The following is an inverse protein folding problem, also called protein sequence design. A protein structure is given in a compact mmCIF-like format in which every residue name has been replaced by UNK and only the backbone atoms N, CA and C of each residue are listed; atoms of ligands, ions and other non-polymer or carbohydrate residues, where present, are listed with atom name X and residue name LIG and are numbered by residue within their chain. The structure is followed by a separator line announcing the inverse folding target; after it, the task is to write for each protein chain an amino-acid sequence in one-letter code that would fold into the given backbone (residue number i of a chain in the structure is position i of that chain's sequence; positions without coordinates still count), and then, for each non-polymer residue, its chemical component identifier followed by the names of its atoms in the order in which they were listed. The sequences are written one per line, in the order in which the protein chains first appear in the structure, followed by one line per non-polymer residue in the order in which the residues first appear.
data_IF_713311343284
#
_entry.id   IF_713311343284
#
_cell.length_a   1.000
_cell.length_b   1.000
_cell.length_c   1.000
_cell.angle_alpha   90.00
_cell.angle_beta   90.00
_cell.angle_gamma   90.00
#
_symmetry.space_group_name_H-M   'P 1'
#
loop_
_entity.id
_entity.type
_entity.pdbx_description
1 polymer ?
#
# COMPACT_ATOMS: atom_id res chain seq x y z
N UNK A 1 -9.61 -4.33 -15.28
CA UNK A 1 -10.74 -4.07 -14.48
C UNK A 1 -11.23 -4.28 -12.88
N UNK A 2 -10.02 -5.59 -12.57
CA UNK A 2 -10.14 -6.10 -11.31
C UNK A 2 -9.72 -4.88 -9.62
N UNK A 3 -9.39 -3.96 -10.15
CA UNK A 3 -8.67 -2.90 -8.92
C UNK A 3 -9.50 -1.97 -8.43
N UNK A 4 -10.49 -1.58 -9.72
CA UNK A 4 -11.28 -0.58 -8.81
C UNK A 4 -12.13 -1.45 -8.16
N UNK A 5 -13.19 -2.56 -8.80
CA UNK A 5 -13.57 -3.51 -7.93
C UNK A 5 -14.10 -3.22 -6.60
N UNK A 6 -12.83 -3.69 -5.70
CA UNK A 6 -12.37 -3.93 -4.55
C UNK A 6 -12.26 -2.75 -3.82
N UNK A 7 -12.03 -1.45 -4.43
CA UNK A 7 -11.63 -0.10 -3.88
C UNK A 7 -12.96 0.49 -3.66
N UNK A 8 -13.97 -0.01 -4.56
CA UNK A 8 -15.34 1.16 -4.42
C UNK A 8 -15.93 0.74 -3.24
N UNK A 9 -15.96 -0.36 -2.47
CA UNK A 9 -16.65 -1.37 -1.25
C UNK A 9 -16.36 -0.37 0.04
N UNK A 10 -15.30 0.30 0.10
CA UNK A 10 -14.56 1.20 1.42
C UNK A 10 -15.07 2.55 1.44
N UNK A 11 -15.78 3.59 0.61
CA UNK A 11 -16.12 4.48 0.25
C UNK A 11 -16.42 5.18 1.58
N UNK A 12 -17.00 4.55 3.01
CA UNK A 12 -17.93 5.84 3.91
C UNK A 12 -17.95 5.65 5.04
N UNK A 13 -16.24 5.51 5.51
CA UNK A 13 -15.79 6.09 7.20
C UNK A 13 -14.36 6.55 6.32
N UNK A 14 -13.71 7.76 7.05
CA UNK A 14 -11.96 7.63 7.27
C UNK A 14 -11.64 8.86 6.03
N UNK A 15 -11.84 10.15 6.29
CA UNK A 15 -11.11 11.02 5.41
C UNK A 15 -9.56 11.30 5.82
N UNK A 16 -9.51 10.50 6.96
CA UNK A 16 -8.04 10.67 7.85
C UNK A 16 -7.53 9.66 7.81
N UNK A 17 -8.01 8.15 7.09
CA UNK A 17 -7.20 6.92 7.11
C UNK A 17 -5.99 6.31 6.19
N UNK A 18 -6.14 7.92 5.39
CA UNK A 18 -5.14 7.92 3.72
C UNK A 18 -3.64 7.87 4.03
N UNK A 19 -3.44 9.38 5.02
CA UNK A 19 -2.07 9.56 5.12
C UNK A 19 -1.04 8.40 5.98
N UNK A 20 -2.06 7.73 7.21
CA UNK A 20 -1.83 6.53 7.89
C UNK A 20 -1.09 5.62 7.11
N UNK A 21 -1.87 5.00 6.00
CA UNK A 21 -1.59 4.35 5.39
C UNK A 21 -0.14 3.89 5.01
N UNK A 22 0.25 4.98 4.11
CA UNK A 22 1.93 5.33 3.73
C UNK A 22 2.59 5.32 4.12
N UNK A 23 2.66 6.05 5.18
CA UNK A 23 3.25 5.87 6.75
C UNK A 23 3.83 4.74 7.60
N UNK A 24 2.96 3.85 7.45
CA UNK A 24 3.27 2.46 8.13
C UNK A 24 3.69 1.94 7.00
N UNK A 25 3.59 1.62 5.92
CA UNK A 25 3.94 1.18 4.60
C UNK A 25 5.41 1.69 4.31
N UNK A 26 5.66 2.98 4.58
CA UNK A 26 7.34 2.89 4.91
C UNK A 26 7.89 2.59 5.97
N UNK A 27 7.09 2.54 7.33
CA UNK A 27 7.98 2.03 8.54
C UNK A 27 8.44 0.42 8.55
N UNK A 28 6.88 -0.19 7.45
CA UNK A 28 7.13 -1.65 7.18
C UNK A 28 8.67 -1.52 6.14
N UNK A 29 8.92 -0.95 5.22
CA UNK A 29 10.00 -0.98 4.62
C UNK A 29 11.01 -0.99 4.63
N UNK A 30 11.43 0.29 5.82
CA UNK A 30 12.20 0.51 5.96
C UNK A 30 13.09 0.05 7.77
N UNK A 31 11.85 -0.89 8.41
CA UNK A 31 11.92 -1.14 9.84
C UNK A 31 12.18 0.17 10.58
N UNK A 32 11.30 0.52 10.72
CA UNK A 32 11.74 2.34 11.38
C UNK A 32 10.85 1.95 12.90
N UNK A 33 10.82 1.30 14.09
CA UNK A 33 10.14 1.08 14.76
C UNK A 33 9.27 0.11 14.88
N UNK A 34 9.25 -0.99 13.53
CA UNK A 34 8.28 -2.13 13.33
C UNK A 34 9.26 -3.22 12.77
N UNK A 35 9.45 -4.86 12.75
CA UNK A 35 10.06 -5.50 11.69
C UNK A 35 10.07 -5.14 10.04
N UNK A 36 10.97 -5.37 9.46
CA UNK A 36 10.93 -4.91 8.00
C UNK A 36 10.29 -5.99 7.67
N UNK A 37 9.46 -5.50 6.58
CA UNK A 37 7.95 -6.57 5.97
C UNK A 37 7.37 -6.11 4.87
N UNK A 38 8.33 -6.04 3.42
CA UNK A 38 8.14 -5.63 1.98
C UNK A 38 6.75 -6.24 1.84
N UNK A 39 6.33 -7.35 2.39
CA UNK A 39 4.96 -7.50 2.00
C UNK A 39 3.67 -7.27 2.41
N UNK A 40 3.94 -7.09 3.76
CA UNK A 40 3.47 -5.64 4.52
C UNK A 40 3.27 -4.72 3.97
N UNK A 41 4.07 -3.99 4.16
CA UNK A 41 4.57 -2.48 3.77
C UNK A 41 3.31 -2.71 2.11
N UNK A 42 3.55 -3.40 1.69
CA UNK A 42 2.45 -3.18 0.12
C UNK A 42 1.13 -3.54 -0.03
N UNK A 43 1.19 -4.28 1.25
CA UNK A 43 -0.50 -4.36 1.66
C UNK A 43 -0.97 -2.78 2.28
N UNK A 44 -0.44 -2.18 2.90
CA UNK A 44 -0.30 -0.72 3.16
C UNK A 44 -0.68 0.26 2.18
N UNK A 45 0.55 0.14 1.16
CA UNK A 45 0.51 1.17 -0.06
C UNK A 45 -0.81 0.93 -0.75
N UNK A 46 -1.35 -0.95 -1.19
CA UNK A 46 -2.09 -0.93 -2.21
C UNK A 46 -3.68 -0.12 -1.15
N UNK A 47 -3.43 -0.77 0.08
CA UNK A 47 -4.96 -0.04 0.79
C UNK A 47 -5.05 1.63 0.88
N UNK A 48 -4.22 2.38 0.78
CA UNK A 48 -3.88 3.84 0.29
C UNK A 48 -3.93 4.10 -0.81
N UNK A 49 -3.80 2.71 -1.84
CA UNK A 49 -3.94 3.50 -3.66
C UNK A 49 -5.18 3.71 -4.12
N UNK A 50 -6.43 2.30 -3.10
CA UNK A 50 -7.32 2.07 -3.00
C UNK A 50 -7.85 3.85 -2.55
N UNK A 51 -7.63 4.23 -1.61
CA UNK A 51 -8.17 5.62 -1.09
C UNK A 51 -7.87 6.62 -1.94
N UNK A 52 -7.11 6.95 -3.60
CA UNK A 52 -6.82 7.54 -4.49
C UNK A 52 -5.12 8.79 -3.65
N UNK A 53 -5.04 8.25 -2.43
CA UNK A 53 -3.46 8.67 -1.70
C UNK A 53 -2.76 8.78 -3.14
N UNK A 54 -1.99 9.89 -3.42
CA UNK A 54 -1.36 10.18 -4.28
C UNK A 54 0.16 9.52 -3.95
N UNK A 55 0.37 9.75 -3.07
CA UNK A 55 1.63 9.36 -2.38
C UNK A 55 1.90 7.24 -2.03
N UNK A 56 0.77 7.23 -1.62
CA UNK A 56 0.09 5.30 -1.59
C UNK A 56 0.74 5.04 -3.09
N UNK A 57 -0.39 5.22 -3.85
CA UNK A 57 -0.06 5.06 -5.15
C UNK A 57 1.40 5.20 -6.17
N UNK A 58 1.83 6.26 -5.82
CA UNK A 58 3.27 6.29 -5.91
C UNK A 58 4.51 5.04 -5.56
N UNK A 59 4.00 4.37 -4.20
CA UNK A 59 5.01 3.68 -3.56
C UNK A 59 4.10 2.12 -4.36
N UNK A 60 2.49 2.38 -4.31
CA UNK A 60 2.69 1.11 -4.96
C UNK A 60 3.00 0.79 -6.14
N UNK A 61 3.19 1.65 -7.22
CA UNK A 61 3.68 1.41 -8.28
C UNK A 61 5.19 1.25 -8.41
N UNK A 62 5.95 1.99 -7.52
CA UNK A 62 7.29 1.96 -6.74
C UNK A 62 7.73 0.06 -6.49
N UNK A 63 6.67 -0.51 -6.19
CA UNK A 63 6.83 -1.91 -5.48
C UNK A 63 6.51 -2.58 -6.51
N UNK A 64 5.54 -2.56 -7.62
CA UNK A 64 5.33 -3.12 -9.03
C UNK A 64 6.63 -3.30 -9.49
N UNK A 65 7.15 -2.04 -9.81
CA UNK A 65 8.30 -1.84 -10.75
C UNK A 65 9.98 -2.51 -10.12
N UNK A 66 9.70 -2.69 -9.12
CA UNK A 66 10.86 -3.35 -8.42
C UNK A 66 11.09 -4.46 -7.89
N UNK A 67 9.45 -5.27 -8.28
CA UNK A 67 9.45 -7.02 -7.89
C UNK A 67 9.17 -6.85 -6.03
N UNK A 68 9.27 -5.97 -5.51
CA UNK A 68 9.18 -6.07 -4.53
C UNK A 68 7.93 -6.43 -3.93
N UNK A 69 7.98 -7.69 -3.11
CA UNK A 69 6.68 -8.38 -2.53
C UNK A 69 5.96 -8.82 -4.19
N UNK A 70 6.38 -8.74 -4.90
CA UNK A 70 5.89 -9.94 -5.37
C UNK A 70 6.85 -11.20 -5.81
N UNK A 71 6.62 -12.21 -5.09
CA UNK A 71 6.84 -13.51 -5.18
C UNK A 71 6.95 -13.65 -6.38
N UNK A 72 7.73 -13.94 -7.16
CA UNK A 72 8.22 -14.50 -8.52
C UNK A 72 8.21 -15.87 -8.27
N UNK A 73 6.93 -16.24 -7.75
CA UNK A 73 6.65 -17.94 -8.35
C UNK A 73 7.17 -18.03 -9.13
N UNK A 74 8.36 -18.84 -9.20
CA UNK A 74 8.80 -19.65 -10.38
C UNK A 74 8.23 -20.63 -11.47
#
# INVERSE_FOLDING_TARGET
MYFYGVCLEKRQHSFVKAESLCYKGWQCMYGNNVEKDESKAFEYYQKGSCLWDGESLFWTGFCYANGIAIEKDE
#
